data_IF_649468965706
#
_entry.id   IF_649468965706
#
_cell.length_a   1.000
_cell.length_b   1.000
_cell.length_c   1.000
_cell.angle_alpha   90.00
_cell.angle_beta   90.00
_cell.angle_gamma   90.00
#
_symmetry.space_group_name_H-M   'P 1'
#
loop_
_entity.id
_entity.type
_entity.pdbx_description
1 polymer ?
#
# COMPACT_ATOMS: atom_id res chain seq x y z
N UNK A 1 6.33 12.05 15.33
CA UNK A 1 6.52 12.06 14.11
C UNK A 1 4.89 12.35 13.50
N UNK A 2 4.76 12.55 12.68
CA UNK A 2 3.36 12.66 11.95
C UNK A 2 2.21 11.79 12.31
N UNK A 3 3.03 10.25 12.13
CA UNK A 3 2.66 9.30 12.34
C UNK A 3 2.23 8.73 13.48
N UNK A 4 2.84 9.42 14.41
CA UNK A 4 2.79 8.91 15.75
C UNK A 4 1.97 9.52 16.54
N UNK A 5 1.04 10.23 16.00
CA UNK A 5 -0.40 10.71 16.19
C UNK A 5 -1.30 10.51 16.40
N UNK A 6 -1.67 9.54 17.13
CA UNK A 6 -3.22 8.59 16.81
C UNK A 6 -4.32 9.47 16.19
N UNK A 7 -4.07 11.21 16.19
CA UNK A 7 -5.19 11.85 15.54
C UNK A 7 -5.04 11.26 14.13
N UNK A 8 -3.58 11.44 13.93
CA UNK A 8 -3.44 11.74 12.23
C UNK A 8 -2.50 10.22 11.91
N UNK A 9 -2.89 9.22 12.52
CA UNK A 9 -2.50 8.16 12.25
C UNK A 9 -3.39 7.20 10.97
N UNK A 10 -2.78 7.31 9.80
CA UNK A 10 -4.27 6.86 8.59
C UNK A 10 -3.28 5.18 8.06
N UNK A 11 -4.09 4.92 7.75
CA UNK A 11 -4.02 3.73 6.62
C UNK A 11 -3.63 4.39 5.33
N UNK A 12 -2.35 4.62 4.79
CA UNK A 12 -2.32 5.28 3.80
C UNK A 12 -0.85 5.21 2.95
N UNK A 13 -0.13 5.18 1.74
CA UNK A 13 1.23 4.99 1.55
C UNK A 13 2.14 5.39 2.35
N UNK A 14 1.90 7.02 2.92
CA UNK A 14 3.14 7.21 3.87
C UNK A 14 3.84 6.59 4.89
N UNK A 15 2.63 6.15 5.52
CA UNK A 15 3.13 4.93 6.62
C UNK A 15 3.49 3.54 5.92
N UNK A 16 3.34 2.98 4.88
CA UNK A 16 3.63 1.68 4.31
C UNK A 16 4.86 1.61 4.00
N UNK A 17 5.25 3.18 2.87
CA UNK A 17 6.51 3.35 2.48
C UNK A 17 7.33 3.74 3.62
N UNK A 18 7.46 3.95 4.71
CA UNK A 18 7.69 4.56 6.00
C UNK A 18 8.32 2.94 6.45
N UNK A 19 7.24 2.13 7.17
CA UNK A 19 7.63 0.97 7.40
C UNK A 19 8.05 0.19 6.78
N UNK A 20 8.12 0.14 5.67
CA UNK A 20 8.71 -0.95 4.61
C UNK A 20 10.06 -0.37 5.07
N UNK A 21 10.28 0.81 4.51
CA UNK A 21 11.71 1.44 4.79
C UNK A 21 12.76 1.14 6.40
N UNK A 22 11.77 0.89 7.38
CA UNK A 22 12.18 0.47 8.47
C UNK A 22 12.65 -1.22 8.71
N UNK A 23 11.66 -2.06 7.81
CA UNK A 23 12.29 -3.40 7.63
C UNK A 23 13.47 -3.47 6.81
N UNK A 24 13.70 -2.93 5.96
CA UNK A 24 14.61 -2.86 5.18
C UNK A 24 15.88 -2.85 6.22
N UNK A 25 15.97 -1.60 6.90
CA UNK A 25 16.76 -0.75 7.85
C UNK A 25 17.01 -1.91 8.95
N UNK A 26 16.23 -2.44 9.86
CA UNK A 26 16.30 -3.72 10.65
C UNK A 26 17.10 -4.60 9.93
N UNK A 27 16.88 -5.60 8.55
CA UNK A 27 17.63 -6.04 7.73
C UNK A 27 19.11 -5.73 7.89
N UNK A 28 19.41 -4.82 7.63
CA UNK A 28 20.60 -4.13 7.34
C UNK A 28 21.82 -4.21 8.87
N UNK A 29 20.56 -3.95 9.84
CA UNK A 29 21.43 -2.99 11.19
C UNK A 29 21.60 -4.76 11.77
N UNK A 30 20.43 -5.75 11.44
CA UNK A 30 20.74 -6.96 12.68
C UNK A 30 21.92 -7.81 12.54
N UNK A 31 22.95 -7.84 11.44
CA UNK A 31 24.38 -8.44 11.84
C UNK A 31 25.64 -7.03 12.59
N UNK A 32 24.78 -5.95 12.15
CA UNK A 32 26.12 -4.93 13.08
C UNK A 32 25.56 -4.34 14.19
N UNK A 33 24.33 -3.73 14.19
CA UNK A 33 23.91 -3.32 15.34
C UNK A 33 22.44 -4.20 15.76
N UNK A 34 22.68 -5.84 16.51
CA UNK A 34 21.51 -6.04 17.41
C UNK A 34 20.57 -5.51 17.96
N UNK A 35 20.92 -4.78 18.68
CA UNK A 35 19.95 -4.17 19.63
C UNK A 35 19.42 -3.06 18.73
N UNK A 36 19.75 -1.84 18.32
CA UNK A 36 18.97 -0.92 17.40
C UNK A 36 18.09 -1.76 16.22
N UNK A 37 18.72 -2.74 15.95
CA UNK A 37 17.78 -3.67 14.60
C UNK A 37 16.33 -4.52 15.53
N UNK A 38 16.76 -4.56 17.02
CA UNK A 38 15.49 -5.66 17.50
C UNK A 38 14.56 -4.09 18.32
N UNK A 39 14.79 -2.71 18.34
CA UNK A 39 14.27 -1.54 18.45
C UNK A 39 13.37 -1.35 17.69
N UNK A 40 13.73 -1.71 16.42
CA UNK A 40 13.02 -1.36 15.32
C UNK A 40 12.14 -2.42 15.00
N UNK A 41 12.20 -3.67 14.77
CA UNK A 41 11.52 -4.54 14.87
C UNK A 41 10.29 -4.44 15.76
N UNK A 42 10.47 -4.25 17.08
CA UNK A 42 9.52 -4.28 18.29
C UNK A 42 8.84 -2.56 17.53
N UNK A 43 9.28 -1.74 17.22
CA UNK A 43 8.64 0.07 16.42
C UNK A 43 7.13 -0.92 15.53
N UNK A 44 8.32 -1.73 14.38
CA UNK A 44 7.19 -2.01 13.55
C UNK A 44 6.21 -3.34 13.73
N UNK A 45 6.20 -4.11 14.53
CA UNK A 45 5.60 -5.29 15.25
C UNK A 45 3.92 -4.17 15.62
N UNK A 46 4.81 -3.27 17.07
CA UNK A 46 3.70 -2.54 17.41
C UNK A 46 2.74 -2.18 16.60
N UNK A 47 3.35 -1.04 15.58
CA UNK A 47 2.74 -0.22 15.09
C UNK A 47 1.69 -0.98 13.85
N UNK A 48 1.90 -1.78 13.21
CA UNK A 48 1.14 -2.79 12.46
C UNK A 48 0.10 -3.14 12.90
N UNK A 49 0.46 -4.41 14.21
CA UNK A 49 -0.51 -4.46 14.99
C UNK A 49 -1.20 -3.82 15.57
N UNK A 50 -0.95 -2.34 16.01
CA UNK A 50 -2.05 -1.43 16.41
C UNK A 50 -2.67 -0.93 15.54
N UNK A 51 -2.61 -1.12 14.09
CA UNK A 51 -3.67 -1.06 13.27
C UNK A 51 -4.67 -1.73 13.00
N UNK A 52 -4.02 -3.19 13.06
CA UNK A 52 -5.06 -4.64 12.70
C UNK A 52 -6.00 -4.75 13.63
N UNK A 53 -5.78 -4.62 14.91
CA UNK A 53 -6.31 -4.51 16.00
C UNK A 53 -7.33 -3.52 15.91
N UNK A 54 -7.39 -2.38 15.26
CA UNK A 54 -8.07 -0.93 15.48
C UNK A 54 -9.04 -1.60 14.38
N UNK A 55 -8.70 -2.56 13.10
CA UNK A 55 -9.48 -2.27 12.24
C UNK A 55 -10.77 -2.81 12.26
N UNK A 56 -10.92 -3.87 13.24
CA UNK A 56 -12.72 -4.47 13.56
C UNK A 56 -13.58 -3.03 14.34
N UNK A 57 -12.65 -2.31 15.28
CA UNK A 57 -13.65 -1.33 15.47
C UNK A 57 -14.15 -0.08 14.96
N UNK A 58 -12.71 -0.15 13.30
CA UNK A 58 -13.11 1.12 12.81
C UNK A 58 -14.37 0.75 11.68
N UNK A 59 -14.48 -0.67 11.64
CA UNK A 59 -15.53 -1.23 10.66
C UNK A 59 -17.32 -1.53 11.09
N UNK A 60 -16.94 -1.91 12.64
CA UNK A 60 -17.90 -1.49 13.18
C UNK A 60 -18.52 -0.19 13.38
N UNK A 61 -18.34 1.23 13.56
CA UNK A 61 -18.07 2.09 13.73
C UNK A 61 -18.99 2.56 12.29
N UNK A 62 -18.30 2.13 11.18
CA UNK A 62 -18.69 2.58 10.11
C UNK A 62 -19.93 2.02 9.91
N UNK A 63 -20.14 0.70 9.69
CA UNK A 63 -21.77 0.30 10.37
C UNK A 63 -22.82 0.67 10.61
N UNK A 64 -22.16 1.12 12.18
CA UNK A 64 -23.46 1.48 12.84
C UNK A 64 -23.18 3.29 13.09
N UNK A 65 -22.74 3.84 12.74
CA UNK A 65 -22.55 4.90 13.46
C UNK A 65 -21.62 6.39 11.64
N UNK A 66 -21.72 5.41 10.55
CA UNK A 66 -21.30 6.11 9.41
C UNK A 66 -19.97 6.11 9.02
N UNK A 67 -19.11 5.47 10.15
CA UNK A 67 -18.17 6.22 9.90
C UNK A 67 -17.25 7.09 10.28
N UNK A 68 -16.46 7.62 11.23
CA UNK A 68 -15.53 8.75 11.57
C UNK A 68 -14.33 9.19 10.79
N UNK A 69 -14.47 10.15 10.46
CA UNK A 69 -13.11 10.75 10.25
C UNK A 69 -11.89 10.51 10.68
N UNK A 70 -11.76 9.70 11.44
CA UNK A 70 -11.25 8.81 12.43
C UNK A 70 -9.84 8.09 12.04
N UNK A 71 -9.15 8.20 12.92
CA UNK A 71 -7.86 7.13 12.46
C UNK A 71 -8.04 5.96 11.65
N UNK A 72 -7.51 5.57 10.35
CA UNK A 72 -7.45 4.19 9.59
C UNK A 72 -9.33 4.06 9.29
N UNK A 73 -9.56 5.43 8.87
CA UNK A 73 -10.97 5.18 8.23
C UNK A 73 -10.88 5.30 6.66
N UNK A 74 -9.61 5.27 5.72
CA UNK A 74 -8.89 5.09 4.62
C UNK A 74 -9.28 2.99 4.31
N UNK A 75 -8.88 2.19 5.61
CA UNK A 75 -9.00 0.74 5.68
C UNK A 75 -10.54 0.36 5.54
N UNK A 76 -11.46 1.09 6.23
CA UNK A 76 -13.02 0.60 5.86
C UNK A 76 -13.51 1.42 4.60
N UNK A 77 -12.68 2.55 3.80
CA UNK A 77 -13.17 3.03 2.42
C UNK A 77 -12.40 3.23 1.71
N UNK A 78 -11.79 2.09 0.96
CA UNK A 78 -10.99 1.94 -0.06
C UNK A 78 -11.19 2.35 -1.30
N UNK A 79 -10.86 3.42 -1.73
CA UNK A 79 -11.33 4.43 -2.84
C UNK A 79 -9.89 4.53 -4.16
N UNK A 80 -8.85 4.53 -3.48
CA UNK A 80 -7.30 4.36 -4.57
C UNK A 80 -6.79 3.57 -3.92
N UNK A 81 -5.31 2.91 -4.73
CA UNK A 81 -4.78 2.56 -4.52
C UNK A 81 -3.24 2.93 -3.74
N UNK A 82 -3.25 4.49 -3.60
CA UNK A 82 -2.90 5.01 -2.54
C UNK A 82 -3.17 4.55 -0.68
N UNK A 83 -4.53 4.27 -0.70
CA UNK A 83 -5.03 3.55 0.66
C UNK A 83 -4.58 2.31 0.98
N UNK A 84 -4.44 1.69 -0.32
CA UNK A 84 -4.20 0.33 0.29
C UNK A 84 -3.25 -0.66 0.17
N UNK A 85 -2.43 0.01 -0.98
CA UNK A 85 -1.49 -0.86 -1.89
C UNK A 85 -0.06 -1.18 -0.99
N UNK A 86 0.58 0.38 -0.75
CA UNK A 86 1.59 0.16 -0.19
C UNK A 86 2.17 -0.37 1.58
N UNK A 87 0.94 0.04 2.20
CA UNK A 87 0.65 -0.33 3.14
C UNK A 87 0.66 -1.66 3.51
N UNK A 88 -0.56 -2.62 2.90
CA UNK A 88 -0.95 -3.89 3.00
C UNK A 88 0.18 -4.69 2.34
N UNK A 89 1.20 -4.31 1.23
CA UNK A 89 2.53 -4.52 0.63
C UNK A 89 3.37 -4.97 1.65
N UNK A 90 3.29 -3.78 2.32
CA UNK A 90 4.61 -3.84 4.02
C UNK A 90 4.02 -4.63 4.95
N UNK A 91 2.63 -5.38 5.25
CA UNK A 91 1.99 -6.30 6.14
C UNK A 91 2.32 -7.68 6.00
N UNK A 92 2.81 -7.18 4.66
CA UNK A 92 2.91 -9.35 3.60
C UNK A 92 4.53 -9.11 4.23
N UNK A 93 4.93 -8.45 3.93
CA UNK A 93 6.75 -8.23 3.62
C UNK A 93 6.85 -8.30 5.23
N UNK A 94 6.63 -7.39 6.62
CA UNK A 94 7.01 -7.94 7.54
C UNK A 94 6.48 -9.36 8.27
N UNK A 95 5.22 -9.39 8.23
CA UNK A 95 4.76 -10.93 8.52
C UNK A 95 5.69 -11.99 8.05
N UNK A 96 6.53 -11.95 6.63
CA UNK A 96 7.17 -13.10 6.75
C UNK A 96 8.35 -13.33 8.18
N UNK A 97 8.81 -11.82 8.67
CA UNK A 97 10.05 -12.16 9.44
C UNK A 97 9.41 -11.67 10.81
N UNK A 98 8.20 -11.32 11.36
CA UNK A 98 7.67 -10.59 12.52
C UNK A 98 5.98 -11.84 12.45
N UNK A 99 5.91 -11.89 14.20
CA UNK A 99 4.53 -12.60 14.46
C UNK A 99 3.57 -11.45 14.20
N UNK A 100 2.78 -11.52 13.51
CA UNK A 100 1.92 -10.55 13.35
C UNK A 100 0.35 -11.43 13.15
N UNK A 101 -0.63 -10.91 14.26
CA UNK A 101 -1.67 -11.76 14.23
C UNK A 101 -3.15 -11.05 13.68
N UNK A 102 -4.01 -11.39 12.81
CA UNK A 102 -5.29 -10.83 12.55
C UNK A 102 -5.17 -9.86 10.75
N UNK A 103 -4.23 -10.29 9.97
CA UNK A 103 -4.13 -9.70 9.41
C UNK A 103 -4.66 -10.22 7.85
N UNK A 104 -5.25 -11.16 8.17
CA UNK A 104 -5.92 -11.85 6.48
C UNK A 104 -7.01 -11.14 6.10
N UNK A 105 -7.95 -11.03 7.29
CA UNK A 105 -9.59 -10.07 6.70
C UNK A 105 -8.89 -8.97 6.11
N UNK A 106 -7.60 -8.27 6.63
CA UNK A 106 -7.63 -7.07 5.97
C UNK A 106 -6.78 -7.40 4.19
N UNK A 107 -5.71 -8.54 4.33
CA UNK A 107 -4.86 -8.53 3.35
C UNK A 107 -6.25 -8.72 1.97
N UNK A 108 -7.48 -9.44 2.37
CA UNK A 108 -8.44 -9.78 1.49
C UNK A 108 -8.91 -9.32 0.97
N UNK A 109 -9.10 -8.29 2.07
CA UNK A 109 -10.40 -6.52 1.67
C UNK A 109 -9.35 -5.63 0.27
N UNK A 110 -8.39 -5.74 0.68
CA UNK A 110 -6.99 -5.10 -0.21
C UNK A 110 -6.98 -5.88 -1.22
N UNK A 111 -6.93 -7.17 -1.47
CA UNK A 111 -6.82 -8.18 -2.75
C UNK A 111 -8.82 -8.11 -3.24
N UNK A 112 -9.07 -8.12 -2.99
CA UNK A 112 -10.10 -7.50 -3.52
C UNK A 112 -10.73 -6.67 -4.21
N UNK A 113 -10.13 -5.15 -3.58
CA UNK A 113 -10.12 -3.98 -4.35
C UNK A 113 -9.29 -3.99 -5.49
N UNK A 114 -7.98 -4.34 -5.23
CA UNK A 114 -6.96 -3.94 -6.02
C UNK A 114 -7.27 -5.10 -7.57
N UNK A 115 -7.57 -6.06 -7.21
CA UNK A 115 -7.82 -7.66 -8.11
C UNK A 115 -9.19 -7.30 -8.89
N UNK A 116 -10.50 -6.88 -8.25
CA UNK A 116 -11.68 -6.51 -8.78
C UNK A 116 -12.41 -5.82 -9.17
N UNK A 117 -12.11 -4.03 -7.67
CA UNK A 117 -12.96 -2.97 -7.79
C UNK A 117 -11.89 -1.83 -8.74
N UNK A 118 -10.65 -1.92 -8.27
CA UNK A 118 -9.41 -1.04 -8.98
C UNK A 118 -9.91 -0.89 -10.76
N UNK A 119 -10.27 0.23 -10.78
CA UNK A 119 -10.85 0.30 -12.48
C UNK A 119 -9.23 0.14 -13.56
N UNK A 120 -9.51 -0.61 -14.74
CA UNK A 120 -9.08 -1.00 -15.89
C UNK A 120 -9.26 -0.52 -16.80
N UNK A 121 -8.37 -0.26 -17.58
CA UNK A 121 -8.34 0.21 -19.14
C UNK A 121 -8.51 -1.57 -19.69
N UNK A 122 -9.36 -1.61 -21.02
CA UNK A 122 -9.67 -2.71 -21.96
C UNK A 122 -8.56 -3.62 -22.23
N UNK A 123 -7.28 -3.49 -22.18
CA UNK A 123 -5.76 -4.43 -21.81
C UNK A 123 -5.15 -4.48 -20.45
N UNK A 124 -6.51 -4.44 -19.24
CA UNK A 124 -5.91 -4.83 -18.09
C UNK A 124 -4.98 -3.69 -17.21
N UNK A 125 -4.71 -2.25 -17.54
CA UNK A 125 -4.08 -1.74 -17.05
C UNK A 125 -4.58 -0.88 -16.10
N UNK A 126 -3.97 -0.87 -15.14
CA UNK A 126 -4.85 -0.11 -13.87
C UNK A 126 -4.87 1.84 -14.38
N UNK A 127 -6.17 2.53 -14.13
CA UNK A 127 -5.88 3.88 -13.94
C UNK A 127 -7.00 4.26 -13.07
N UNK A 128 -6.87 5.64 -12.75
CA UNK A 128 -7.52 7.02 -11.73
C UNK A 128 -9.12 6.87 -12.08
N UNK A 129 -10.12 7.34 -11.60
CA UNK A 129 -11.21 7.41 -11.69
C UNK A 129 -11.95 8.66 -11.20
N UNK A 130 -11.69 9.74 -11.50
CA UNK A 130 -12.21 11.30 -10.28
C UNK A 130 -11.50 11.93 -9.09
N UNK A 131 -10.56 11.54 -9.36
CA UNK A 131 -9.44 12.17 -8.01
C UNK A 131 -9.40 13.37 -7.84
N UNK A 132 -9.61 14.32 -8.55
CA UNK A 132 -10.17 15.67 -8.24
C UNK A 132 -11.08 16.03 -9.62
N UNK A 133 -11.73 17.21 -9.26
CA UNK A 133 -12.43 18.78 -10.24
C UNK A 133 -11.48 18.90 -11.46
N UNK A 134 -10.05 18.79 -10.94
CA UNK A 134 -9.42 19.36 -11.97
C UNK A 134 -8.40 18.19 -12.90
N UNK A 135 -8.93 17.35 -12.53
CA UNK A 135 -7.97 16.03 -13.39
C UNK A 135 -9.22 15.18 -14.22
N UNK A 136 -8.85 15.10 -15.34
CA UNK A 136 -9.97 14.54 -16.57
C UNK A 136 -10.09 13.46 -16.07
N UNK A 137 -11.34 12.65 -16.78
CA UNK A 137 -11.69 11.37 -16.42
C UNK A 137 -10.58 10.52 -16.89
N UNK A 138 -10.11 8.97 -16.23
CA UNK A 138 -8.59 8.34 -16.57
C UNK A 138 -8.03 8.64 -16.92
N UNK A 139 -7.10 8.89 -15.56
CA UNK A 139 -5.52 9.54 -15.41
C UNK A 139 -4.64 8.40 -14.95
N UNK A 140 -3.45 8.57 -15.36
CA UNK A 140 -2.62 7.43 -14.88
C UNK A 140 -1.77 8.08 -14.25
N UNK A 141 -0.91 7.73 -12.98
CA UNK A 141 0.12 8.01 -12.54
C UNK A 141 1.14 6.80 -12.19
N UNK A 142 2.50 7.42 -12.84
CA UNK A 142 3.41 6.18 -12.28
C UNK A 142 3.69 5.68 -10.72
N UNK A 143 3.58 6.37 -9.96
CA UNK A 143 3.26 5.88 -8.59
C UNK A 143 2.31 4.82 -8.22
N UNK A 144 1.15 4.74 -9.13
CA UNK A 144 0.49 3.37 -8.70
C UNK A 144 1.29 2.43 -9.07
N UNK A 145 2.12 2.47 -10.02
CA UNK A 145 2.84 1.15 -9.93
C UNK A 145 3.26 0.71 -8.45
N UNK A 146 4.24 1.69 -7.51
CA UNK A 146 4.61 1.62 -6.57
C UNK A 146 3.22 0.94 -5.85
N UNK A 147 2.08 1.50 -5.90
CA UNK A 147 1.01 1.69 -4.86
C UNK A 147 0.23 -0.07 -5.17
N UNK A 148 0.63 -0.64 -6.16
CA UNK A 148 -0.29 -2.11 -6.25
C UNK A 148 0.86 -3.01 -6.75
N UNK A 149 2.08 -3.05 -7.50
CA UNK A 149 3.05 -3.63 -7.93
C UNK A 149 3.54 -4.86 -6.26
N UNK A 150 3.78 -3.84 -5.79
CA UNK A 150 4.35 -4.85 -4.72
C UNK A 150 3.12 -5.35 -3.67
N UNK A 151 2.34 -5.46 -3.60
CA UNK A 151 1.27 -5.92 -2.91
C UNK A 151 1.20 -7.33 -3.80
N UNK A 152 0.70 -6.96 -5.30
CA UNK A 152 0.65 -8.24 -6.11
C UNK A 152 1.47 -8.78 -6.09
N UNK A 153 2.88 -9.50 -5.89
CA UNK A 153 3.79 -9.56 -6.29
C UNK A 153 3.85 -10.50 -4.64
N UNK A 154 3.93 -9.82 -3.96
CA UNK A 154 3.86 -10.37 -2.08
C UNK A 154 2.67 -11.25 -2.23
N UNK A 155 1.30 -10.94 -2.25
CA UNK A 155 0.00 -11.58 -2.38
C UNK A 155 0.60 -12.94 -3.10
N UNK A 156 0.68 -12.77 -4.67
CA UNK A 156 0.89 -13.83 -5.17
C UNK A 156 1.70 -15.19 -4.67
N UNK A 157 2.69 -15.02 -3.43
CA UNK A 157 3.16 -15.68 -2.81
C UNK A 157 2.87 -15.73 -1.43
N UNK A 158 1.89 -14.91 -0.75
CA UNK A 158 1.18 -15.37 0.21
C UNK A 158 -0.02 -16.11 -0.02
N UNK A 159 -0.68 -16.41 -1.27
CA UNK A 159 -2.05 -16.63 -1.93
C UNK A 159 -1.39 -18.51 -2.69
N UNK A 160 0.14 -18.53 -3.24
CA UNK A 160 0.73 -19.43 -3.51
C UNK A 160 0.23 -19.85 -5.17
N UNK A 161 -0.52 -18.08 -5.47
CA UNK A 161 -1.34 -17.66 -7.25
C UNK A 161 -0.57 -17.10 -8.16
N UNK A 162 0.67 -17.56 -9.02
CA UNK A 162 1.11 -16.85 -9.87
C UNK A 162 0.40 -15.73 -11.10
N UNK A 163 -1.04 -15.67 -10.80
CA UNK A 163 -1.63 -15.06 -11.81
C UNK A 163 -1.67 -13.63 -11.30
N UNK A 164 -1.10 -13.16 -10.27
CA UNK A 164 -0.51 -11.76 -9.51
C UNK A 164 0.86 -11.43 -10.03
N UNK A 165 1.71 -12.68 -10.58
CA UNK A 165 2.58 -11.85 -10.51
C UNK A 165 2.67 -11.73 -11.89
N UNK A 166 1.94 -12.35 -12.70
CA UNK A 166 1.29 -12.28 -14.30
C UNK A 166 1.07 -10.85 -14.27
N UNK A 167 -0.04 -10.77 -12.98
CA UNK A 167 -0.90 -9.59 -13.34
C UNK A 167 0.13 -8.30 -13.18
N UNK A 168 1.09 -8.18 -12.00
CA UNK A 168 2.16 -7.40 -11.47
C UNK A 168 2.68 -6.65 -13.02
N UNK A 169 3.42 -7.84 -13.49
CA UNK A 169 4.71 -7.69 -15.17
C UNK A 169 3.32 -6.87 -16.02
N UNK A 170 1.93 -7.64 -16.31
CA UNK A 170 1.24 -6.84 -17.46
C UNK A 170 0.51 -5.22 -16.88
N UNK A 171 0.80 -4.64 -15.36
CA UNK A 171 1.15 -3.49 -15.12
C UNK A 171 2.20 -2.72 -15.59
N UNK A 172 3.62 -3.23 -15.14
CA UNK A 172 4.49 -2.63 -16.23
C UNK A 172 4.71 -2.38 -17.45
N UNK A 173 4.12 -3.11 -18.10
CA UNK A 173 4.34 -3.42 -19.39
C UNK A 173 3.11 -2.11 -20.29
N UNK A 174 1.60 -2.47 -19.15
CA UNK A 174 0.98 -1.37 -19.44
C UNK A 174 1.29 0.15 -19.64
N UNK A 175 2.02 0.54 -18.08
CA UNK A 175 1.97 1.85 -17.50
C UNK A 175 3.17 2.11 -18.74
N UNK A 176 4.33 1.39 -19.02
CA UNK A 176 5.51 1.86 -20.03
C UNK A 176 4.98 2.32 -21.27
N UNK A 177 3.99 1.31 -21.49
CA UNK A 177 2.80 1.85 -23.11
C UNK A 177 2.17 3.10 -22.92
N UNK A 178 1.71 3.34 -21.69
CA UNK A 178 1.02 4.85 -21.66
C UNK A 178 1.68 6.02 -21.27
N UNK A 179 2.77 5.16 -20.63
CA UNK A 179 3.24 6.91 -19.92
C UNK A 179 4.95 7.47 -20.40
N UNK A 180 5.68 6.28 -21.21
CA UNK A 180 6.64 6.06 -21.27
C UNK A 180 6.98 7.23 -22.65
N UNK A 181 7.98 8.14 -22.70
CA UNK A 181 8.34 9.55 -23.01
C UNK A 181 9.41 9.55 -23.10
N UNK A 182 10.22 8.69 -24.42
CA UNK A 182 11.50 9.84 -24.75
C UNK A 182 12.62 10.34 -24.63
N UNK A 183 11.41 11.71 -24.71
CA UNK A 183 12.35 12.90 -23.99
C UNK A 183 12.36 13.18 -22.68
N UNK A 184 11.50 12.36 -22.37
CA UNK A 184 11.16 12.72 -20.45
C UNK A 184 12.59 11.64 -19.70
N UNK A 185 12.78 11.08 -20.13
CA UNK A 185 13.87 10.03 -19.91
C UNK A 185 15.28 10.85 -19.21
N UNK A 186 15.41 11.96 -20.07
CA UNK A 186 16.87 12.75 -19.83
C UNK A 186 16.54 14.25 -19.46
N UNK A 187 15.41 14.17 -19.36
CA UNK A 187 15.20 15.88 -19.10
C UNK A 187 14.15 16.04 -18.25
N UNK A 188 13.30 15.52 -17.71
CA UNK A 188 12.03 15.92 -16.61
C UNK A 188 12.78 16.62 -15.39
N UNK A 189 12.29 17.97 -15.31
CA UNK A 189 12.72 18.60 -14.44
C UNK A 189 11.54 17.70 -13.49
N UNK A 190 11.98 17.93 -12.17
CA UNK A 190 10.80 17.48 -11.38
C UNK A 190 9.57 18.16 -11.52
N UNK A 191 7.79 17.63 -11.59
CA UNK A 191 7.03 18.17 -11.26
C UNK A 191 6.71 19.31 -10.52
N UNK A 192 7.68 19.33 -9.39
CA UNK A 192 7.84 20.40 -8.51
C UNK A 192 8.82 21.45 -8.36
N UNK A 193 9.70 21.47 -9.67
CA UNK A 193 10.38 22.65 -9.89
C UNK A 193 9.78 23.74 -10.30
#
# INVERSE_FOLDING_TARGET
MYNDNPLFGHWNYPLGVTLYGLAETERMLSPSDPSLAYRIAEYLENHIQASLDSYPYAMWDKEHLGGSTAVHHLMTSLDSLDDCGSFASTVLEVGKDHELHGFEEIIEVVHTYISKIQPRLSDGTFFRTGLMHEFHENTMWVDDLYMSVPFLIRYSIYANDNSYLEDAINQFFGFAKYLYMDCLLYTSPSPRD
#
